data_IF_892383358863
#
_entry.id   IF_892383358863
#
_cell.length_a   1.000
_cell.length_b   1.000
_cell.length_c   1.000
_cell.angle_alpha   90.00
_cell.angle_beta   90.00
_cell.angle_gamma   90.00
#
_symmetry.space_group_name_H-M   'P 1'
#
loop_
_entity.id
_entity.type
_entity.pdbx_description
1 polymer ?
#
# COMPACT_ATOMS: atom_id res chain seq x y z
N UNK A 1 11.07 15.80 -0.41
CA UNK A 1 11.69 15.45 -1.78
C UNK A 1 10.45 14.56 -1.85
N UNK A 2 10.09 14.31 -3.64
CA UNK A 2 8.90 13.42 -4.42
C UNK A 2 9.44 12.22 -3.34
N UNK A 3 8.30 11.37 -3.02
CA UNK A 3 8.31 10.49 -3.08
C UNK A 3 9.00 8.81 -3.65
N UNK A 4 9.87 8.36 -4.29
CA UNK A 4 10.12 7.41 -4.95
C UNK A 4 9.63 6.45 -5.32
N UNK A 5 8.83 5.88 -6.65
CA UNK A 5 8.18 4.60 -6.84
C UNK A 5 8.79 3.51 -6.82
N UNK A 6 8.47 2.97 -5.68
CA UNK A 6 9.90 1.50 -5.42
C UNK A 6 8.97 0.53 -6.58
N UNK A 7 10.01 -0.47 -6.86
CA UNK A 7 9.77 -1.31 -8.33
C UNK A 7 8.58 -2.66 -7.38
N UNK A 8 7.88 -3.26 -8.44
CA UNK A 8 6.76 -3.95 -7.67
C UNK A 8 7.65 -5.15 -6.70
N UNK A 9 7.56 -5.51 -5.88
CA UNK A 9 7.22 -6.18 -4.73
C UNK A 9 6.65 -7.84 -5.36
N UNK A 10 7.92 -8.42 -6.41
CA UNK A 10 7.33 -9.73 -7.34
C UNK A 10 7.03 -10.78 -5.95
N UNK A 11 7.69 -11.24 -5.22
CA UNK A 11 8.34 -12.38 -3.87
C UNK A 11 7.44 -11.69 -2.96
N UNK A 12 6.97 -10.67 -2.73
CA UNK A 12 5.71 -10.44 -1.82
C UNK A 12 4.30 -11.02 -2.67
N UNK A 13 4.40 -10.52 -3.71
CA UNK A 13 3.12 -10.86 -4.53
C UNK A 13 2.82 -12.96 -4.76
N UNK A 14 3.75 -13.39 -4.55
CA UNK A 14 3.71 -14.56 -4.96
C UNK A 14 3.41 -15.18 -3.45
N UNK A 15 3.87 -14.75 -1.85
CA UNK A 15 3.60 -15.24 -1.53
C UNK A 15 1.90 -15.08 -0.87
N UNK A 16 1.47 -13.73 -0.90
CA UNK A 16 0.37 -13.58 -1.18
C UNK A 16 -0.42 -14.23 -1.90
N UNK A 17 -0.35 -14.52 -2.98
CA UNK A 17 -0.83 -15.57 -4.14
C UNK A 17 -1.09 -17.42 -3.36
N UNK A 18 0.23 -17.39 -2.89
CA UNK A 18 0.35 -18.61 -2.09
C UNK A 18 -0.35 -18.80 -0.82
N UNK A 19 -0.79 -18.35 -0.17
CA UNK A 19 -1.61 -18.01 1.28
C UNK A 19 -3.01 -18.22 0.43
N UNK A 20 -3.24 -17.37 -0.35
CA UNK A 20 -4.53 -17.24 -1.09
C UNK A 20 -5.29 -18.23 -1.66
N UNK A 21 -4.22 -19.29 -1.84
CA UNK A 21 -4.68 -20.61 -2.58
C UNK A 21 -4.37 -21.46 -1.29
N UNK A 22 -4.17 -21.28 -0.33
CA UNK A 22 -4.54 -22.10 1.10
C UNK A 22 -5.25 -21.88 1.70
N UNK A 23 -6.04 -21.06 1.35
CA UNK A 23 -7.68 -20.16 2.11
C UNK A 23 -8.95 -19.47 1.41
N UNK A 24 -10.09 -20.52 1.72
CA UNK A 24 -11.00 -19.74 0.67
C UNK A 24 -11.97 -19.80 1.98
N UNK A 25 -13.12 -18.30 1.73
CA UNK A 25 -13.96 -18.02 2.56
C UNK A 25 -13.85 -16.47 2.69
N UNK A 26 -15.04 -15.57 2.60
CA UNK A 26 -14.74 -14.22 2.93
C UNK A 26 -13.87 -13.82 4.08
N UNK A 27 -12.97 -12.63 3.79
CA UNK A 27 -11.57 -12.07 4.62
C UNK A 27 -10.52 -13.09 3.71
N UNK A 28 -10.64 -13.88 3.23
CA UNK A 28 -9.40 -14.91 2.87
C UNK A 28 -8.53 -13.82 1.92
N UNK A 29 -9.00 -13.19 1.23
CA UNK A 29 -7.98 -12.17 0.44
C UNK A 29 -6.94 -10.71 1.05
N UNK A 30 -8.29 -10.28 2.34
CA UNK A 30 -7.47 -9.41 3.46
C UNK A 30 -6.53 -10.09 3.88
N UNK A 31 -6.85 -10.89 4.33
CA UNK A 31 -5.83 -12.04 4.89
C UNK A 31 -4.60 -11.62 4.71
N UNK A 32 -4.69 -12.66 3.41
CA UNK A 32 -3.48 -13.19 2.68
C UNK A 32 -2.57 -11.73 2.27
N UNK A 33 -3.25 -10.45 1.88
CA UNK A 33 -2.76 -9.19 1.28
C UNK A 33 -2.23 -8.97 2.78
N UNK A 34 -2.66 -8.60 4.09
CA UNK A 34 -2.01 -8.59 4.91
C UNK A 34 -1.39 -8.96 6.28
N UNK A 35 -1.36 -10.12 5.98
CA UNK A 35 -0.28 -10.97 6.44
C UNK A 35 1.00 -10.63 6.83
N UNK A 36 1.41 -11.06 7.68
CA UNK A 36 2.65 -10.05 8.32
C UNK A 36 3.29 -8.46 8.14
N UNK A 37 1.98 -7.64 7.81
CA UNK A 37 2.33 -6.77 7.15
C UNK A 37 3.34 -6.42 6.34
N UNK A 38 3.55 -7.73 5.13
CA UNK A 38 4.99 -7.40 4.28
C UNK A 38 5.03 -6.21 3.04
N UNK A 39 3.59 -5.93 2.78
CA UNK A 39 3.39 -5.04 1.53
C UNK A 39 3.40 -3.67 2.44
N UNK A 40 2.83 -3.29 3.75
CA UNK A 40 3.29 -1.81 4.13
C UNK A 40 4.64 -2.15 4.62
N UNK A 41 5.17 -3.00 5.08
CA UNK A 41 6.74 -3.28 5.71
C UNK A 41 7.61 -2.54 4.16
N UNK A 42 7.24 -3.17 3.26
CA UNK A 42 7.94 -2.78 2.17
C UNK A 42 7.84 -1.14 1.24
N UNK A 43 6.85 -1.06 1.53
CA UNK A 43 6.65 0.50 1.29
C UNK A 43 7.29 1.56 2.01
N UNK A 44 6.99 1.34 3.59
CA UNK A 44 7.76 1.62 4.76
C UNK A 44 8.92 1.81 4.64
N UNK A 45 9.61 0.66 4.39
CA UNK A 45 11.19 0.77 3.94
C UNK A 45 11.61 2.10 2.62
N UNK A 46 10.61 2.08 2.06
CA UNK A 46 11.29 3.29 1.14
C UNK A 46 10.71 4.33 0.88
N UNK A 47 9.48 4.68 1.73
CA UNK A 47 8.87 5.79 2.01
C UNK A 47 8.70 6.28 3.76
N UNK A 48 9.40 5.95 4.67
CA UNK A 48 9.20 6.26 5.76
C UNK A 48 9.57 6.88 6.51
N UNK A 49 10.84 7.19 5.97
CA UNK A 49 11.93 8.30 6.29
C UNK A 49 10.88 9.45 6.02
N UNK A 50 10.75 9.87 4.26
CA UNK A 50 10.00 10.88 4.21
C UNK A 50 8.65 11.21 4.56
N UNK A 51 8.15 10.47 4.81
CA UNK A 51 6.55 10.33 5.57
C UNK A 51 6.35 10.80 6.71
N UNK A 52 7.67 10.11 7.77
CA UNK A 52 7.85 10.95 9.10
C UNK A 52 8.23 11.83 9.27
N UNK A 53 8.76 12.66 8.35
CA UNK A 53 9.20 14.35 7.55
C UNK A 53 8.00 14.74 7.57
N UNK A 54 7.26 14.32 7.22
CA UNK A 54 6.07 15.31 7.26
C UNK A 54 4.84 14.58 8.18
N UNK A 55 5.12 13.87 9.40
CA UNK A 55 4.29 13.71 10.58
C UNK A 55 3.43 12.28 9.79
N UNK A 56 3.54 11.84 9.38
CA UNK A 56 3.27 10.31 9.11
C UNK A 56 3.78 9.43 9.37
N UNK A 57 3.63 8.90 11.04
CA UNK A 57 4.23 7.68 11.48
C UNK A 57 3.77 6.12 11.13
N UNK A 58 4.23 5.41 11.43
CA UNK A 58 4.22 3.99 11.08
C UNK A 58 2.06 3.49 11.35
N UNK A 59 2.06 3.42 12.41
CA UNK A 59 0.12 3.84 12.47
C UNK A 59 -0.62 4.45 11.31
N UNK A 60 0.00 6.14 11.87
CA UNK A 60 -1.05 6.46 10.62
C UNK A 60 -0.68 5.91 9.25
N UNK A 61 0.49 5.68 8.75
CA UNK A 61 0.45 4.83 7.54
C UNK A 61 -0.55 3.30 6.90
N UNK A 62 -0.61 3.18 8.43
CA UNK A 62 -1.04 1.66 8.43
C UNK A 62 -2.72 1.66 8.47
N UNK A 63 -2.91 2.76 8.87
CA UNK A 63 -4.22 3.44 9.13
C UNK A 63 -4.63 4.12 7.29
N UNK A 64 -3.96 3.88 6.96
CA UNK A 64 -4.23 5.51 5.36
C UNK A 64 -4.20 3.93 4.11
N UNK A 65 -3.25 3.03 4.07
CA UNK A 65 -2.97 1.49 3.51
C UNK A 65 -4.26 0.72 4.33
N UNK A 66 -4.79 0.74 5.47
CA UNK A 66 -5.86 0.68 5.60
C UNK A 66 -7.23 0.18 4.59
N UNK A 67 -7.20 1.82 4.73
CA UNK A 67 -8.40 2.20 3.10
C UNK A 67 -8.11 2.28 1.97
N UNK A 68 -6.95 0.94 1.81
CA UNK A 68 -7.01 1.24 0.04
C UNK A 68 -6.54 -0.93 0.05
N UNK A 69 -7.23 -1.17 1.33
CA UNK A 69 -7.15 -2.60 0.93
C UNK A 69 -7.80 -3.18 -0.51
N UNK A 70 -9.30 -2.93 -0.42
CA UNK A 70 -9.83 -3.41 -1.92
C UNK A 70 -8.31 -3.35 -3.10
N UNK A 71 -7.75 -2.06 -2.88
CA UNK A 71 -6.71 -1.68 -4.11
C UNK A 71 -5.21 -2.70 -4.25
N UNK A 72 -5.09 -3.14 -2.76
CA UNK A 72 -4.04 -4.18 -2.55
C UNK A 72 -4.53 -5.15 -3.19
N UNK A 73 -5.67 -6.02 -3.09
CA UNK A 73 -6.52 -6.97 -3.09
C UNK A 73 -6.25 -7.21 -4.88
N UNK A 74 -6.62 -5.91 -5.94
CA UNK A 74 -6.94 -6.01 -7.00
C UNK A 74 -5.74 -6.13 -7.72
N UNK A 75 -4.76 -5.69 -6.94
CA UNK A 75 -3.40 -5.80 -8.14
C UNK A 75 -2.24 -7.25 -7.21
N UNK A 76 -2.56 -7.63 -5.62
CA UNK A 76 -2.14 -9.11 -5.71
C UNK A 76 -2.52 -9.95 -5.93
N UNK A 77 -3.80 -10.57 -6.24
CA UNK A 77 -4.73 -11.12 -6.20
C UNK A 77 -5.61 -11.51 -7.49
N UNK A 78 -6.13 -10.39 -8.06
CA UNK A 78 -7.55 -10.29 -8.86
C UNK A 78 -6.08 -9.51 -10.63
N UNK A 79 -5.16 -9.09 -10.42
CA UNK A 79 -4.09 -8.45 -11.30
C UNK A 79 -5.35 -7.52 -11.78
N UNK A 80 -6.05 -7.10 -11.57
CA UNK A 80 -6.69 -5.81 -12.22
C UNK A 80 -6.34 -4.42 -12.05
N UNK A 81 -5.31 -4.61 -11.67
CA UNK A 81 -4.71 -3.37 -11.02
C UNK A 81 -3.11 -3.63 -11.01
N UNK A 82 -2.33 -2.35 -11.55
CA UNK A 82 -1.05 -2.67 -11.73
C UNK A 82 -0.32 -1.73 -10.51
N UNK A 83 1.09 -2.69 -10.61
CA UNK A 83 2.13 -1.94 -9.36
C UNK A 83 1.79 -0.10 -9.39
N UNK A 84 2.19 0.27 -10.59
CA UNK A 84 2.62 1.96 -10.40
C UNK A 84 0.97 2.33 -10.30
N UNK A 85 -0.48 2.08 -10.55
CA UNK A 85 -1.74 2.50 -10.48
C UNK A 85 -1.99 2.15 -8.89
N UNK A 86 -1.73 1.28 -8.47
CA UNK A 86 -1.78 1.13 -6.74
C UNK A 86 -0.58 2.30 -5.99
N UNK A 87 0.32 2.44 -6.35
CA UNK A 87 1.27 3.61 -5.90
C UNK A 87 0.76 4.86 -6.24
N UNK A 88 0.24 5.13 -7.55
CA UNK A 88 -0.25 6.38 -7.46
C UNK A 88 -1.80 6.92 -6.68
N UNK A 89 -2.62 5.96 -6.29
CA UNK A 89 -3.67 5.89 -5.05
C UNK A 89 -2.97 6.06 -4.22
N UNK A 90 -1.77 5.13 -3.11
CA UNK A 90 -1.77 5.69 -2.16
C UNK A 90 -0.98 6.66 -1.71
N UNK A 91 -0.02 7.56 -2.97
CA UNK A 91 0.44 8.67 -2.81
C UNK A 91 -0.38 9.72 -2.43
N UNK A 92 -1.52 9.64 -3.37
CA UNK A 92 -2.49 10.69 -3.47
C UNK A 92 -3.10 10.66 -2.14
N UNK A 93 -3.46 10.12 -1.09
CA UNK A 93 -3.82 9.86 0.12
C UNK A 93 -2.47 10.47 1.09
N UNK A 94 -1.21 10.23 1.01
CA UNK A 94 -0.28 10.74 1.91
C UNK A 94 0.29 11.58 1.40
N UNK A 95 -0.11 12.66 0.10
CA UNK A 95 0.16 13.91 0.27
C UNK A 95 -0.66 15.13 0.76
N UNK A 96 -1.71 14.91 1.56
CA UNK A 96 -3.12 15.69 1.96
C UNK A 96 -2.82 16.39 3.51
N UNK A 97 -0.93 17.01 2.91
CA UNK A 97 -0.47 17.99 3.79
C UNK A 97 -0.04 19.15 3.26
N UNK A 98 0.31 18.74 1.63
CA UNK A 98 1.41 19.73 0.46
C UNK A 98 -0.09 20.41 -0.68
N UNK A 99 -1.26 20.51 0.25
CA UNK A 99 -2.28 21.57 -1.04
C UNK A 99 -2.59 22.54 0.43
N UNK A 100 -1.83 23.54 0.90
CA UNK A 100 -2.29 25.01 0.88
C UNK A 100 -2.79 25.21 -0.43
N UNK A 101 -4.03 25.32 -1.41
CA UNK A 101 -4.22 25.79 -2.30
C UNK A 101 -4.94 26.71 -2.38
N UNK A 102 -5.11 28.16 -1.26
CA UNK A 102 -5.08 29.62 -2.27
C UNK A 102 -6.56 29.20 -3.05
N UNK A 103 -7.30 29.66 -2.56
CA UNK A 103 -8.68 29.55 -3.43
C UNK A 103 -9.24 31.36 -2.96
N UNK A 104 -8.87 32.05 -3.96
CA UNK A 104 -8.69 33.52 -4.06
C UNK A 104 -10.56 33.53 -4.88
#
# INVERSE_FOLDING_TARGET
>A
MPLSTPPEPRDIKERILKRKSACSGSGCDAFAVWFGNEVAKYLWDHWGRELSRSGINWQKFLAILGNHTQELIDWAIRGTLSWDELLKIILGDTSIGATSTERR
#
